data_IF_202161774076
#
_entry.id   IF_202161774076
#
_cell.length_a   1.000
_cell.length_b   1.000
_cell.length_c   1.000
_cell.angle_alpha   90.00
_cell.angle_beta   90.00
_cell.angle_gamma   90.00
#
_symmetry.space_group_name_H-M   'P 1'
#
loop_
_entity.id
_entity.type
_entity.pdbx_description
1 polymer ?
#
# COMPACT_ATOMS: atom_id res chain seq x y z
N UNK A 1 17.19 -25.44 37.35
CA UNK A 1 16.83 -23.98 37.34
C UNK A 1 15.36 -23.92 36.93
N UNK A 2 14.37 -23.43 38.25
CA UNK A 2 13.51 -23.37 38.24
C UNK A 2 13.36 -21.77 36.63
N UNK A 3 12.72 -22.08 36.07
CA UNK A 3 12.38 -20.96 34.99
C UNK A 3 10.75 -20.58 35.27
N UNK A 4 10.81 -19.80 35.84
CA UNK A 4 9.34 -18.99 36.49
C UNK A 4 8.88 -17.87 34.61
N UNK A 5 8.18 -18.77 33.95
CA UNK A 5 7.64 -17.29 32.54
C UNK A 5 7.35 -16.14 33.55
N UNK A 6 7.68 -15.36 33.14
CA UNK A 6 7.30 -14.48 33.64
C UNK A 6 5.68 -13.68 33.09
N UNK A 7 4.96 -13.94 34.30
CA UNK A 7 4.14 -13.45 34.01
C UNK A 7 3.32 -11.97 33.24
N UNK A 8 2.68 -11.97 32.20
CA UNK A 8 2.41 -11.15 31.05
C UNK A 8 0.93 -10.47 31.75
N UNK A 9 1.38 -9.68 31.78
CA UNK A 9 -0.09 -8.59 32.20
C UNK A 9 -0.75 -7.75 31.00
N UNK A 10 -2.02 -7.37 30.60
CA UNK A 10 -2.62 -6.53 29.75
C UNK A 10 -2.02 -5.40 30.18
N UNK A 11 -1.84 -4.75 28.96
CA UNK A 11 -1.32 -3.22 29.54
C UNK A 11 -2.12 -2.64 28.05
N UNK A 12 -2.70 -1.24 28.73
CA UNK A 12 -3.25 -0.78 27.88
C UNK A 12 -1.76 0.03 26.31
N UNK A 13 -1.75 -0.25 25.23
CA UNK A 13 -1.34 0.05 24.27
C UNK A 13 -0.66 1.44 23.90
N UNK A 14 -1.81 2.73 24.24
CA UNK A 14 -0.96 3.84 24.80
C UNK A 14 0.26 3.91 25.78
N UNK A 15 -0.02 3.15 26.99
CA UNK A 15 0.95 2.97 27.65
C UNK A 15 2.33 2.66 27.37
N UNK A 16 1.94 1.31 26.80
CA UNK A 16 3.15 0.45 26.05
C UNK A 16 3.83 1.68 25.12
N UNK A 17 3.08 2.44 24.20
CA UNK A 17 3.35 3.63 23.17
C UNK A 17 4.11 4.80 23.98
N UNK A 18 4.02 5.50 24.77
CA UNK A 18 4.87 6.21 25.67
C UNK A 18 5.80 5.89 26.30
N UNK A 19 5.97 4.61 26.93
CA UNK A 19 7.02 3.80 27.49
C UNK A 19 8.35 4.01 25.97
N UNK A 20 8.20 3.02 25.51
CA UNK A 20 8.40 3.07 23.74
C UNK A 20 9.39 4.29 23.41
N UNK A 21 8.18 5.27 23.51
CA UNK A 21 8.56 6.84 22.77
C UNK A 21 9.56 7.33 23.79
N UNK A 22 9.32 7.31 24.78
CA UNK A 22 10.46 7.95 26.08
C UNK A 22 11.77 7.37 26.23
N UNK A 23 11.94 5.81 25.35
CA UNK A 23 13.33 5.18 25.52
C UNK A 23 13.90 5.23 24.29
N UNK A 24 13.18 6.44 23.53
CA UNK A 24 13.47 6.63 21.60
C UNK A 24 13.28 5.17 20.81
N UNK A 25 12.76 4.49 20.93
CA UNK A 25 12.66 2.77 20.44
C UNK A 25 12.02 3.30 18.59
N UNK A 26 12.91 3.28 17.94
CA UNK A 26 12.28 3.33 16.35
C UNK A 26 11.33 2.57 16.03
N UNK A 27 11.70 1.43 16.04
CA UNK A 27 11.63 0.28 15.48
C UNK A 27 10.67 -0.98 16.24
N UNK A 28 9.51 -1.06 15.84
CA UNK A 28 8.23 -1.65 16.65
C UNK A 28 7.84 -3.45 15.95
N UNK A 29 8.08 -4.37 16.19
CA UNK A 29 7.16 -5.57 15.71
C UNK A 29 6.16 -6.49 16.32
N UNK A 30 5.37 -6.11 16.17
CA UNK A 30 4.11 -6.39 16.34
C UNK A 30 3.85 -7.83 15.65
N UNK A 31 4.43 -8.76 16.22
CA UNK A 31 4.21 -10.67 15.72
C UNK A 31 3.34 -10.91 15.98
N UNK A 32 1.79 -10.49 16.55
CA UNK A 32 0.52 -10.77 17.13
C UNK A 32 -0.53 -10.85 16.26
N UNK A 33 -1.49 -11.90 15.62
CA UNK A 33 -2.48 -11.82 14.39
C UNK A 33 -3.03 -10.68 14.88
N UNK A 34 -3.60 -9.94 14.05
CA UNK A 34 -4.74 -8.70 14.33
C UNK A 34 -3.90 -7.72 14.77
N UNK A 35 -2.59 -7.58 15.18
CA UNK A 35 -2.11 -6.32 15.56
C UNK A 35 -1.87 -4.88 14.55
N UNK A 36 -2.38 -5.19 13.32
CA UNK A 36 -2.74 -4.19 12.60
C UNK A 36 -4.05 -4.49 11.90
N UNK A 37 -4.93 -4.74 12.90
CA UNK A 37 -6.78 -4.58 12.80
C UNK A 37 -7.05 -3.40 13.04
N UNK A 38 -7.71 -2.79 12.48
CA UNK A 38 -8.75 -1.91 13.12
C UNK A 38 -10.74 -2.23 13.02
N UNK A 39 -11.07 -1.79 13.66
CA UNK A 39 -12.52 -2.39 13.88
C UNK A 39 -12.88 -1.20 13.63
N UNK A 40 -12.59 0.31 14.28
CA UNK A 40 -13.86 1.05 14.30
C UNK A 40 -12.97 2.46 14.15
N UNK A 41 -11.72 3.03 13.97
CA UNK A 41 -11.36 3.60 13.64
C UNK A 41 -10.12 3.64 13.63
N UNK A 42 -8.95 4.45 13.21
CA UNK A 42 -7.27 4.55 13.09
C UNK A 42 -6.75 4.52 14.87
N UNK A 43 -7.52 5.06 15.83
CA UNK A 43 -7.19 4.88 17.10
C UNK A 43 -7.09 3.50 18.07
N UNK A 44 -7.32 2.83 17.06
CA UNK A 44 -7.93 1.45 17.57
C UNK A 44 -6.97 0.54 16.64
N UNK A 45 -5.99 1.08 15.69
CA UNK A 45 -4.99 0.28 14.99
C UNK A 45 -3.54 0.71 16.11
N UNK A 46 -3.00 -0.88 16.55
CA UNK A 46 -1.98 -0.87 17.53
C UNK A 46 -0.25 0.09 16.92
N UNK A 47 -0.60 -0.25 15.56
CA UNK A 47 0.59 0.29 14.23
C UNK A 47 -0.02 2.06 14.52
N UNK A 48 -1.00 1.95 14.33
CA UNK A 48 -1.23 4.02 14.36
C UNK A 48 -1.05 4.26 15.77
N UNK A 49 -1.45 3.82 16.64
CA UNK A 49 -0.94 4.88 17.66
C UNK A 49 0.12 4.98 17.99
N UNK A 50 0.88 3.74 17.53
CA UNK A 50 2.65 3.36 17.91
C UNK A 50 2.93 4.55 17.33
N UNK A 51 2.52 4.67 15.96
CA UNK A 51 2.97 5.89 15.14
C UNK A 51 2.85 7.20 16.11
N UNK A 52 1.98 7.33 16.30
CA UNK A 52 1.31 8.98 17.01
C UNK A 52 2.37 9.11 18.30
N UNK A 53 3.18 7.98 18.70
CA UNK A 53 3.37 8.16 19.92
C UNK A 53 5.02 8.48 19.34
N UNK A 54 5.88 8.70 18.30
CA UNK A 54 7.04 8.89 18.23
C UNK A 54 7.63 8.04 17.37
N UNK A 55 6.96 6.60 17.88
CA UNK A 55 7.80 5.77 16.87
C UNK A 55 7.90 5.55 15.22
N UNK A 56 9.20 5.51 14.78
CA UNK A 56 9.52 5.63 12.85
C UNK A 56 8.55 4.46 12.00
N UNK A 57 8.99 3.06 12.49
CA UNK A 57 8.89 2.03 11.94
C UNK A 57 7.61 0.99 12.54
N UNK A 58 6.86 0.52 12.04
CA UNK A 58 5.62 -0.69 12.92
C UNK A 58 5.60 -1.36 11.33
N UNK A 59 6.30 -2.73 12.30
CA UNK A 59 5.62 -4.28 11.46
C UNK A 59 4.74 -4.80 12.17
N UNK A 60 3.38 -5.27 11.52
CA UNK A 60 2.33 -5.93 12.19
C UNK A 60 1.29 -6.61 11.56
N UNK A 61 0.75 -7.48 11.74
CA UNK A 61 0.17 -8.57 11.33
C UNK A 61 -1.81 -7.87 10.86
N UNK A 62 -2.15 -7.93 9.77
CA UNK A 62 -3.34 -7.57 9.50
C UNK A 62 -4.47 -8.35 9.51
N UNK A 63 -4.42 -10.47 9.60
CA UNK A 63 -5.18 -11.17 9.73
C UNK A 63 -4.67 -11.83 10.55
N UNK A 64 -5.66 -13.16 11.03
CA UNK A 64 -5.48 -14.33 11.40
C UNK A 64 -3.84 -14.67 10.48
N UNK A 65 -2.71 -15.26 10.86
CA UNK A 65 -2.02 -16.13 10.62
C UNK A 65 -1.55 -17.34 11.30
N UNK A 66 -1.23 -18.50 10.44
CA UNK A 66 -0.16 -19.37 10.90
C UNK A 66 1.22 -19.38 11.49
N UNK A 67 1.18 -19.69 12.70
CA UNK A 67 2.46 -20.04 13.17
C UNK A 67 3.40 -19.87 12.58
N UNK A 68 3.30 -21.14 11.51
CA UNK A 68 4.80 -21.38 10.72
C UNK A 68 4.54 -20.11 9.80
N UNK A 69 4.33 -19.51 9.54
CA UNK A 69 4.01 -18.31 8.49
C UNK A 69 4.73 -17.00 9.34
N UNK A 70 4.14 -17.06 10.17
CA UNK A 70 5.08 -15.63 11.49
C UNK A 70 6.23 -16.23 11.42
N UNK A 71 6.52 -17.49 11.64
CA UNK A 71 7.98 -18.12 12.17
C UNK A 71 8.75 -17.80 10.92
N UNK A 72 8.79 -18.22 9.85
CA UNK A 72 9.46 -17.68 8.72
C UNK A 72 9.35 -16.44 8.53
N UNK A 73 8.54 -15.62 8.70
CA UNK A 73 8.44 -14.40 8.53
C UNK A 73 9.58 -13.44 9.47
N UNK A 74 9.41 -13.71 10.61
CA UNK A 74 10.23 -12.86 11.53
C UNK A 74 11.74 -13.57 11.78
N UNK A 75 11.84 -15.13 11.40
CA UNK A 75 12.90 -15.07 11.39
C UNK A 75 13.66 -15.11 10.40
N UNK A 76 13.39 -14.29 8.62
CA UNK A 76 14.14 -13.89 7.50
C UNK A 76 13.73 -11.91 7.81
N UNK A 77 13.22 -11.70 8.86
CA UNK A 77 12.96 -10.42 9.11
C UNK A 77 14.31 -9.97 10.01
N UNK A 78 14.24 -10.77 10.97
CA UNK A 78 15.00 -10.34 12.12
C UNK A 78 16.79 -11.05 11.66
N UNK A 79 16.63 -11.61 10.33
CA UNK A 79 18.30 -12.39 9.79
C UNK A 79 18.14 -11.18 8.96
N UNK A 80 17.57 -10.43 8.59
CA UNK A 80 17.61 -9.30 7.22
C UNK A 80 18.39 -8.07 8.73
N UNK A 81 17.31 -7.15 8.97
CA UNK A 81 17.48 -6.50 10.12
C UNK A 81 18.26 -6.31 10.75
N UNK A 82 19.07 -7.60 11.43
CA UNK A 82 20.15 -7.56 12.62
C UNK A 82 21.55 -8.34 12.35
N UNK A 83 21.16 -9.46 11.10
CA UNK A 83 22.58 -10.08 11.04
C UNK A 83 23.08 -9.61 9.53
N UNK A 84 22.47 -9.15 8.37
CA UNK A 84 22.78 -8.57 7.18
C UNK A 84 22.59 -7.43 7.11
N UNK A 85 22.42 -6.20 7.86
CA UNK A 85 22.25 -4.84 8.17
C UNK A 85 21.36 -3.75 7.38
N UNK A 86 20.43 -4.57 6.88
CA UNK A 86 19.76 -4.41 6.09
C UNK A 86 18.57 -3.06 6.80
N UNK A 87 17.74 -1.68 6.05
CA UNK A 87 16.97 -0.99 6.44
C UNK A 87 15.96 -1.99 7.12
N UNK A 88 14.74 -1.18 7.78
CA UNK A 88 13.54 -2.20 8.50
C UNK A 88 12.23 -2.44 7.06
N UNK A 89 12.24 -1.37 6.35
CA UNK A 89 11.56 -1.66 5.06
C UNK A 89 12.13 -3.24 4.04
N UNK A 90 13.06 -2.95 3.40
CA UNK A 90 13.69 -4.14 2.56
C UNK A 90 14.17 -5.21 3.83
N UNK A 91 14.17 -5.67 5.01
CA UNK A 91 14.16 -6.58 6.02
C UNK A 91 12.50 -6.96 5.82
N UNK A 92 11.55 -6.57 5.83
CA UNK A 92 10.64 -6.56 5.71
C UNK A 92 9.73 -7.39 4.41
N UNK A 93 10.53 -6.48 3.17
CA UNK A 93 10.34 -6.73 1.56
C UNK A 93 10.71 -8.74 1.70
N UNK A 94 12.09 -8.69 2.55
CA UNK A 94 12.82 -9.62 1.76
C UNK A 94 12.19 -10.95 2.69
N UNK A 95 11.43 -10.88 3.82
CA UNK A 95 10.89 -11.53 4.54
C UNK A 95 9.63 -11.95 4.39
N UNK A 96 8.96 -10.98 3.12
CA UNK A 96 7.57 -11.31 2.29
C UNK A 96 8.28 -12.38 1.42
N UNK A 97 8.99 -12.07 0.82
CA UNK A 97 9.74 -13.02 -0.35
C UNK A 97 10.38 -14.49 -0.12
N UNK A 98 11.02 -14.46 1.57
CA UNK A 98 10.82 -15.93 2.37
C UNK A 98 9.72 -16.92 2.17
N UNK A 99 8.37 -16.01 2.50
CA UNK A 99 7.21 -16.40 2.79
C UNK A 99 7.08 -16.85 1.22
N UNK A 100 7.18 -16.42 0.26
CA UNK A 100 6.79 -16.81 -1.45
C UNK A 100 7.82 -17.91 -1.72
N UNK A 101 9.11 -18.21 -1.11
CA UNK A 101 9.74 -19.08 -1.58
C UNK A 101 9.68 -20.56 -0.26
N UNK A 102 8.89 -20.42 0.82
CA UNK A 102 8.56 -21.36 1.72
C UNK A 102 7.19 -20.69 2.31
N UNK A 103 6.27 -21.22 1.31
CA UNK A 103 4.75 -21.10 1.73
C UNK A 103 4.41 -22.08 2.82
N UNK A 104 3.46 -21.58 3.83
CA UNK A 104 2.81 -22.47 4.39
C UNK A 104 2.02 -23.40 3.95
N UNK A 105 2.30 -24.71 3.93
CA UNK A 105 1.13 -25.75 3.39
C UNK A 105 0.34 -26.26 4.90
N UNK A 106 -0.64 -26.06 4.56
CA UNK A 106 -2.10 -26.10 5.80
C UNK A 106 -2.73 -27.38 4.74
N UNK A 107 -2.99 -28.49 5.44
CA UNK A 107 -4.55 -29.47 4.87
C UNK A 107 -4.01 -29.62 2.94
N UNK A 108 -2.93 -29.43 2.78
CA UNK A 108 -2.35 -29.93 1.34
C UNK A 108 -2.75 -28.31 0.31
N UNK A 109 -3.20 -27.75 1.12
CA UNK A 109 -2.93 -26.26 0.60
C UNK A 109 -2.24 -25.47 0.77
N UNK A 110 -1.53 -24.48 0.13
CA UNK A 110 -0.92 -23.76 -0.06
C UNK A 110 -1.06 -22.14 0.31
N UNK A 111 -0.84 -21.78 1.56
CA UNK A 111 -1.48 -20.96 2.32
C UNK A 111 -0.23 -19.35 1.61
N UNK A 112 -1.21 -18.31 1.31
CA UNK A 112 -0.16 -17.69 0.45
C UNK A 112 -0.36 -16.07 0.92
N UNK A 113 -0.45 -16.37 2.69
CA UNK A 113 -0.23 -14.97 3.52
C UNK A 113 0.97 -14.09 3.18
N UNK A 114 2.08 -14.09 2.38
CA UNK A 114 2.90 -13.04 2.17
C UNK A 114 2.26 -11.34 2.53
N UNK A 115 0.99 -11.53 2.33
CA UNK A 115 0.73 -10.21 2.26
C UNK A 115 0.03 -9.46 3.61
N UNK A 116 -0.24 -10.90 4.69
CA UNK A 116 0.13 -10.25 6.10
C UNK A 116 0.57 -9.83 7.18
N UNK A 117 1.88 -9.63 6.58
CA UNK A 117 2.91 -8.95 7.69
C UNK A 117 2.91 -7.69 6.88
N UNK A 118 2.17 -6.55 7.50
CA UNK A 118 2.25 -4.89 7.19
C UNK A 118 3.14 -4.26 7.79
N UNK A 119 4.03 -3.28 7.19
CA UNK A 119 4.58 -2.41 7.22
C UNK A 119 4.06 -1.14 7.51
N UNK A 120 4.29 -0.09 8.41
CA UNK A 120 4.07 1.42 8.72
C UNK A 120 5.26 2.09 8.58
N UNK A 121 5.02 3.27 8.45
CA UNK A 121 6.53 4.32 8.62
C UNK A 121 6.06 5.40 8.99
N UNK A 122 6.77 6.11 10.14
CA UNK A 122 5.68 7.59 10.05
C UNK A 122 6.59 9.02 9.03
N UNK A 123 5.61 9.62 8.46
CA UNK A 123 6.25 10.88 7.53
C UNK A 123 6.82 11.36 8.62
N UNK A 124 8.03 12.05 8.55
CA UNK A 124 8.62 12.82 8.71
C UNK A 124 8.62 14.03 7.71
N UNK A 125 8.03 14.86 7.26
CA UNK A 125 8.27 15.92 6.62
C UNK A 125 9.68 16.54 7.37
N UNK A 126 10.44 16.18 6.77
CA UNK A 126 11.80 17.23 6.52
C UNK A 126 11.33 19.03 5.76
N UNK A 127 10.90 19.77 6.79
CA UNK A 127 10.77 20.87 6.20
C UNK A 127 12.19 21.29 5.79
N UNK A 128 12.20 21.50 4.72
CA UNK A 128 13.48 21.75 3.52
C UNK A 128 14.04 23.14 4.54
N UNK A 129 14.12 23.35 5.76
CA UNK A 129 14.59 24.06 6.93
C UNK A 129 16.18 23.56 7.62
N UNK A 130 15.99 22.66 7.21
CA UNK A 130 17.39 21.71 7.75
C UNK A 130 18.22 21.34 7.09
N UNK A 131 18.46 21.99 5.10
CA UNK A 131 19.12 21.88 4.25
C UNK A 131 20.01 23.46 4.19
N UNK A 132 20.59 23.73 5.22
CA UNK A 132 21.59 24.09 5.73
C UNK A 132 22.06 24.56 6.35
N UNK A 133 23.22 23.75 7.39
CA UNK A 133 23.74 23.77 8.48
C UNK A 133 25.25 22.76 8.03
N UNK A 134 25.88 23.14 7.47
CA UNK A 134 27.37 22.83 6.89
C UNK A 134 28.12 22.68 8.54
N UNK A 135 28.08 20.82 9.08
CA UNK A 135 28.73 21.06 9.83
C UNK A 135 30.56 21.61 9.92
N UNK A 136 30.37 22.69 10.94
CA UNK A 136 31.59 22.81 11.29
C UNK A 136 32.81 21.94 11.36
N UNK A 137 33.41 21.56 10.55
CA UNK A 137 34.50 20.83 9.95
C UNK A 137 36.13 21.31 11.46
N UNK A 138 35.80 20.54 12.55
CA UNK A 138 36.86 20.70 13.52
C UNK A 138 38.14 20.71 13.05
N UNK A 139 38.97 21.46 13.29
CA UNK A 139 40.63 21.53 12.36
C UNK A 139 41.41 20.33 13.23
N UNK A 140 42.10 19.81 12.34
CA UNK A 140 43.35 18.71 12.55
C UNK A 140 44.85 19.76 12.89
N UNK A 141 45.41 20.00 13.56
CA UNK A 141 46.75 20.46 13.87
C UNK A 141 47.57 20.15 13.17
N UNK A 142 48.69 21.03 12.56
CA UNK A 142 49.93 21.42 12.13
C UNK A 142 49.87 20.92 10.52
N UNK A 143 50.86 22.27 10.11
CA UNK A 143 51.87 23.52 10.17
C UNK A 143 51.71 24.07 8.50
N UNK A 144 52.55 24.95 8.76
CA UNK A 144 53.47 25.38 8.01
C UNK A 144 53.22 26.87 6.71
N UNK A 145 53.12 28.29 6.75
CA UNK A 145 53.88 28.90 6.14
C UNK A 145 53.64 28.98 4.50
N UNK A 146 52.66 30.28 4.67
CA UNK A 146 53.36 31.22 3.35
C UNK A 146 52.38 32.41 3.00
N UNK A 147 52.12 33.38 3.30
CA UNK A 147 51.97 34.40 2.46
C UNK A 147 51.10 34.80 1.11
N UNK A 148 50.46 36.14 1.37
CA UNK A 148 49.96 37.04 0.47
C UNK A 148 48.92 35.93 -0.94
N UNK A 149 48.17 37.57 -1.21
CA UNK A 149 47.68 38.73 -1.41
C UNK A 149 46.46 38.90 -2.39
N UNK A 150 45.60 39.65 -1.88
CA UNK A 150 44.68 40.53 -2.66
C UNK A 150 43.41 40.06 -3.35
N UNK A 151 42.31 40.46 -3.78
CA UNK A 151 41.63 41.94 -3.29
C UNK A 151 40.15 41.95 -3.51
N UNK A 152 39.22 41.96 -3.37
CA UNK A 152 37.98 43.37 -3.68
C UNK A 152 36.77 42.40 -4.78
N UNK A 153 35.83 42.88 -4.50
CA UNK A 153 34.96 43.85 -4.29
C UNK A 153 33.45 43.62 -3.95
N UNK A 154 32.98 44.30 -2.87
CA UNK A 154 31.49 45.23 -2.97
C UNK A 154 30.37 44.73 -3.82
N UNK A 155 28.96 44.70 -3.15
CA UNK A 155 28.22 45.78 -2.93
C UNK A 155 26.88 45.53 -2.19
N UNK A 156 26.68 45.49 -0.93
CA UNK A 156 25.98 46.56 -0.70
C UNK A 156 24.50 47.09 -0.83
N UNK A 157 23.64 46.47 0.24
CA UNK A 157 22.05 47.40 0.51
C UNK A 157 21.39 46.50 1.64
N UNK A 158 21.85 47.01 2.84
CA UNK A 158 21.18 48.10 3.29
C UNK A 158 19.70 48.45 4.07
N UNK A 159 19.13 47.32 5.01
CA UNK A 159 18.65 48.00 6.17
C UNK A 159 17.20 48.29 6.79
N UNK A 160 16.84 48.20 7.72
CA UNK A 160 15.96 48.04 8.47
C UNK A 160 15.48 47.54 9.39
N UNK A 161 16.39 47.39 10.60
CA UNK A 161 15.82 47.66 12.18
C UNK A 161 14.84 47.88 12.67
N UNK A 162 14.10 47.03 13.37
CA UNK A 162 15.02 46.23 14.34
C UNK A 162 13.68 46.15 15.71
N UNK A 163 13.91 45.29 16.39
CA UNK A 163 13.64 44.68 18.17
C UNK A 163 13.97 43.35 18.89
N UNK A 164 15.20 43.19 19.17
CA UNK A 164 14.99 42.63 20.41
C UNK A 164 13.69 42.33 21.23
N UNK A 165 13.59 40.91 20.90
CA UNK A 165 12.46 40.13 22.01
C UNK A 165 12.98 38.77 22.06
N UNK A 166 13.90 38.89 23.25
CA UNK A 166 14.28 37.40 23.77
C UNK A 166 13.09 36.41 24.30
N UNK A 167 12.51 35.88 23.44
CA UNK A 167 11.43 35.07 23.49
C UNK A 167 11.49 33.54 24.34
N UNK A 168 10.78 32.84 25.68
CA UNK A 168 11.61 31.97 25.98
C UNK A 168 11.76 30.33 25.02
N UNK A 169 12.05 29.41 25.73
CA UNK A 169 12.29 28.30 24.98
C UNK A 169 10.82 27.66 25.34
N UNK A 170 10.24 27.04 24.14
CA UNK A 170 8.81 26.09 23.98
C UNK A 170 9.24 25.05 25.18
N UNK A 171 8.23 25.12 26.03
CA UNK A 171 8.56 23.37 26.87
C UNK A 171 7.67 23.09 26.08
N UNK A 172 8.71 21.73 26.45
CA UNK A 172 7.65 20.07 25.83
C UNK A 172 6.44 20.12 25.92
N UNK A 173 5.29 20.88 25.02
CA UNK A 173 3.99 20.42 25.40
C UNK A 173 2.76 20.73 24.57
N UNK A 174 2.81 21.88 23.32
CA UNK A 174 2.14 22.63 22.82
C UNK A 174 2.25 22.08 20.98
N UNK A 175 3.20 21.49 21.07
CA UNK A 175 2.45 20.74 19.32
C UNK A 175 1.54 20.17 18.87
N UNK A 176 0.29 19.95 19.34
CA UNK A 176 -0.52 19.16 19.04
C UNK A 176 -1.72 19.92 18.56
N UNK A 177 -1.33 20.95 17.23
CA UNK A 177 -2.44 21.01 16.25
C UNK A 177 -2.07 20.95 14.29
N UNK A 178 -3.00 20.27 14.23
CA UNK A 178 -3.39 20.13 12.66
C UNK A 178 -1.99 19.67 11.86
N UNK A 179 -2.11 18.16 11.26
CA UNK A 179 -1.96 18.24 9.83
C UNK A 179 -0.76 16.71 9.24
N UNK A 180 -0.82 16.27 10.13
CA UNK A 180 0.50 15.02 9.72
C UNK A 180 -0.42 13.78 9.97
N UNK A 181 -1.40 13.88 8.90
CA UNK A 181 -2.08 12.02 8.59
C UNK A 181 -0.74 10.87 8.66
N UNK A 182 -0.22 10.12 9.02
CA UNK A 182 0.91 9.27 8.90
C UNK A 182 0.12 8.41 7.91
N UNK A 183 1.24 8.54 7.33
CA UNK A 183 1.64 7.59 5.81
C UNK A 183 1.01 6.00 5.99
N UNK A 184 0.08 5.90 5.83
CA UNK A 184 -0.68 4.38 6.07
C UNK A 184 0.22 4.15 4.22
N UNK A 185 0.79 3.48 4.94
CA UNK A 185 0.93 2.37 3.26
C UNK A 185 -0.07 1.64 2.57
N UNK A 186 -0.96 1.24 3.27
CA UNK A 186 -2.09 0.62 3.44
C UNK A 186 -3.57 1.07 4.38
N UNK A 187 -4.65 1.68 4.11
CA UNK A 187 -5.68 1.93 5.10
C UNK A 187 -6.34 0.28 4.76
N UNK A 188 -7.02 0.16 5.92
CA UNK A 188 -7.69 -1.30 5.85
C UNK A 188 -8.36 -1.66 5.31
N UNK A 189 -9.49 -0.55 4.38
CA UNK A 189 -10.39 -0.85 3.21
C UNK A 189 -8.96 -1.47 1.69
N UNK A 190 -7.91 -0.89 1.95
CA UNK A 190 -6.72 -1.31 0.86
C UNK A 190 -6.22 -2.52 0.71
N UNK A 191 -6.12 -2.73 2.17
CA UNK A 191 -5.56 -4.19 2.51
C UNK A 191 -6.60 -4.93 2.44
N UNK A 192 -7.89 -4.20 2.69
CA UNK A 192 -9.28 -6.07 2.44
C UNK A 192 -9.29 -6.10 0.63
N UNK A 193 -8.71 -5.03 0.10
CA UNK A 193 -8.74 -5.50 -1.23
C UNK A 193 -7.64 -6.20 -1.84
N UNK A 194 -6.22 -6.16 -1.41
CA UNK A 194 -5.40 -7.04 -1.14
C UNK A 194 -5.33 -8.04 -1.31
N UNK A 195 -6.59 -8.65 0.18
CA UNK A 195 -6.86 -10.22 0.38
C UNK A 195 -7.68 -10.46 -0.50
N UNK A 196 -8.65 -9.62 -0.84
CA UNK A 196 -9.67 -10.47 -1.67
C UNK A 196 -9.31 -10.60 -3.20
N UNK A 197 -7.94 -9.61 -3.72
CA UNK A 197 -7.73 -10.19 -5.25
C UNK A 197 -6.84 -11.33 -4.86
N UNK A 198 -6.12 -11.41 -3.74
CA UNK A 198 -4.83 -12.61 -3.51
C UNK A 198 -6.09 -13.93 -3.05
N UNK A 199 -7.34 -14.04 -2.92
CA UNK A 199 -7.63 -14.71 -2.43
C UNK A 199 -8.99 -15.49 -3.38
N UNK A 200 -9.41 -14.07 -4.61
CA UNK A 200 -10.48 -14.82 -5.26
C UNK A 200 -10.23 -14.47 -6.73
N UNK A 201 -8.77 -13.85 -6.89
CA UNK A 201 -8.49 -13.29 -8.03
C UNK A 201 -8.86 -12.10 -9.13
N UNK A 202 -10.35 -12.19 -9.02
CA UNK A 202 -10.97 -11.22 -9.65
C UNK A 202 -11.59 -10.30 -8.73
N UNK A 203 -11.85 -9.16 -8.45
CA UNK A 203 -12.52 -7.84 -7.55
C UNK A 203 -13.33 -6.77 -8.40
N UNK A 204 -14.03 -6.79 -8.41
CA UNK A 204 -15.08 -5.56 -8.66
C UNK A 204 -14.97 -4.44 -7.33
N UNK A 205 -14.27 -3.28 -7.58
CA UNK A 205 -14.14 -2.34 -6.92
C UNK A 205 -14.74 -0.94 -7.16
N UNK A 206 -15.93 -0.85 -6.14
CA UNK A 206 -17.17 0.48 -6.38
C UNK A 206 -16.52 1.37 -5.53
N UNK A 207 -17.39 2.85 -5.47
CA UNK A 207 -17.39 3.64 -5.09
C UNK A 207 -18.67 4.51 -4.49
N UNK A 208 -19.34 3.77 -5.32
CA UNK A 208 -21.00 4.38 -5.05
C UNK A 208 -21.38 5.74 -5.49
N UNK A 209 -19.85 5.95 -6.51
CA UNK A 209 -20.45 7.67 -7.04
C UNK A 209 -20.21 8.58 -6.20
N UNK A 210 -19.66 8.14 -4.85
CA UNK A 210 -19.55 9.15 -3.79
C UNK A 210 -18.80 10.55 -4.44
N UNK A 211 -19.26 11.56 -3.47
CA UNK A 211 -19.22 13.05 -4.29
C UNK A 211 -17.53 13.23 -4.17
N UNK A 212 -16.97 12.42 -3.19
CA UNK A 212 -15.61 13.06 -2.50
C UNK A 212 -14.99 11.58 -2.79
N UNK A 213 -14.96 10.31 -3.47
CA UNK A 213 -14.34 9.16 -3.88
C UNK A 213 -13.88 9.41 -5.01
N UNK A 214 -12.40 8.95 -5.53
CA UNK A 214 -11.46 9.05 -6.69
C UNK A 214 -10.97 7.77 -6.90
N UNK A 215 -12.09 6.77 -7.19
CA UNK A 215 -11.54 5.27 -6.73
C UNK A 215 -10.31 5.52 -7.63
N UNK A 216 -10.31 6.15 -9.26
CA UNK A 216 -9.26 5.97 -10.10
C UNK A 216 -8.14 6.36 -9.58
N UNK A 217 -8.44 7.86 -8.50
CA UNK A 217 -6.62 8.05 -8.08
C UNK A 217 -6.41 7.09 -6.99
N UNK A 218 -7.25 6.47 -6.22
CA UNK A 218 -7.25 5.63 -4.95
C UNK A 218 -6.60 4.36 -5.68
N UNK A 219 -7.15 3.86 -6.71
CA UNK A 219 -6.12 2.64 -8.01
C UNK A 219 -4.91 2.72 -8.40
N UNK A 220 -4.77 3.88 -8.81
CA UNK A 220 -3.74 4.85 -9.40
C UNK A 220 -2.47 4.49 -8.16
N UNK A 221 -2.85 5.24 -7.32
CA UNK A 221 -1.55 5.17 -5.56
C UNK A 221 -1.54 3.94 -5.27
N UNK A 222 -2.41 2.92 -5.51
CA UNK A 222 -2.57 1.46 -5.05
C UNK A 222 -1.70 0.64 -5.50
N UNK A 223 -1.68 0.43 -7.26
CA UNK A 223 -0.78 0.27 -7.79
C UNK A 223 0.76 0.81 -8.47
N UNK A 224 0.79 2.01 -8.21
CA UNK A 224 1.94 2.30 -7.59
C UNK A 224 3.18 1.84 -6.63
N UNK A 225 2.15 1.87 -5.58
CA UNK A 225 2.38 0.86 -4.04
C UNK A 225 2.87 -0.44 -4.69
N UNK A 226 1.68 -1.15 -5.18
CA UNK A 226 2.40 -2.68 -5.89
C UNK A 226 3.39 -3.20 -6.90
N UNK A 227 3.61 -2.08 -7.27
CA UNK A 227 4.72 -1.94 -8.52
C UNK A 227 6.00 -1.62 -7.71
N UNK A 228 5.88 -0.92 -6.40
CA UNK A 228 7.02 -0.36 -5.51
C UNK A 228 7.53 -1.42 -4.60
N UNK A 229 6.31 -2.23 -3.99
CA UNK A 229 6.57 -3.42 -2.84
C UNK A 229 6.83 -4.64 -3.50
N UNK A 230 7.00 -5.05 -4.85
CA UNK A 230 6.70 -5.81 -5.43
C UNK A 230 5.50 -7.19 -5.16
N UNK A 231 4.96 -6.72 -4.87
CA UNK A 231 3.28 -7.51 -5.32
C UNK A 231 3.03 -7.51 -6.44
N UNK A 232 3.12 -6.81 -7.67
CA UNK A 232 2.68 -7.24 -9.28
C UNK A 232 3.97 -6.63 -9.68
N UNK A 233 4.10 -7.08 -11.27
CA UNK A 233 5.49 -6.60 -12.01
C UNK A 233 4.46 -6.10 -13.01
N UNK A 234 3.55 -6.04 -13.84
CA UNK A 234 2.98 -5.58 -14.97
C UNK A 234 1.66 -5.50 -14.48
N UNK A 235 1.12 -4.34 -14.97
CA UNK A 235 -0.64 -3.84 -14.97
C UNK A 235 -0.69 -3.46 -16.27
N UNK A 236 -2.09 -4.05 -16.76
CA UNK A 236 -2.58 -3.63 -18.02
C UNK A 236 -3.78 -3.43 -17.81
N UNK A 237 -3.90 -1.96 -18.97
CA UNK A 237 -5.24 -1.55 -18.49
C UNK A 237 -6.38 -1.49 -19.79
N UNK A 238 -7.80 -1.56 -19.60
CA UNK A 238 -8.88 -1.98 -20.64
C UNK A 238 -9.90 -0.96 -20.31
N UNK A 239 -10.40 -0.98 -21.52
CA UNK A 239 -11.85 -0.15 -20.91
C UNK A 239 -12.91 -1.26 -21.64
N UNK A 240 -13.87 -1.58 -20.74
CA UNK A 240 -14.74 -2.85 -20.65
C UNK A 240 -15.61 -2.56 -22.36
N UNK A 241 -16.15 -1.39 -22.79
CA UNK A 241 -16.19 -1.46 -24.50
C UNK A 241 -15.53 -2.11 -25.22
N UNK A 242 -14.16 -2.18 -25.12
CA UNK A 242 -13.08 -3.45 -26.24
C UNK A 242 -13.59 -4.96 -25.97
N UNK A 243 -14.07 -4.99 -24.96
CA UNK A 243 -14.28 -6.37 -24.42
C UNK A 243 -15.52 -6.90 -25.92
N UNK A 244 -16.14 -5.53 -25.73
CA UNK A 244 -17.72 -5.65 -26.68
C UNK A 244 -17.61 -5.71 -28.21
N UNK A 245 -16.39 -5.29 -28.70
CA UNK A 245 -16.13 -4.40 -30.42
C UNK A 245 -15.07 -6.08 -30.34
N UNK A 246 -14.78 -7.07 -30.10
CA UNK A 246 -14.04 -8.10 -31.22
C UNK A 246 -14.51 -9.27 -30.94
N UNK A 247 -14.69 -9.91 -32.56
CA UNK A 247 -15.04 -11.69 -32.51
C UNK A 247 -14.31 -12.50 -31.60
N UNK A 248 -14.37 -13.64 -31.05
CA UNK A 248 -13.98 -14.29 -30.59
C UNK A 248 -13.68 -15.66 -31.66
N UNK A 249 -12.26 -15.37 -31.69
CA UNK A 249 -11.82 -16.44 -31.71
C UNK A 249 -11.57 -17.86 -31.00
N UNK A 250 -11.51 -18.69 -31.62
CA UNK A 250 -11.61 -20.17 -30.91
C UNK A 250 -9.93 -20.41 -30.72
N UNK A 251 -9.72 -20.34 -28.83
CA UNK A 251 -8.09 -20.91 -28.68
C UNK A 251 -7.44 -19.75 -27.95
N UNK A 252 -7.62 -18.37 -28.37
CA UNK A 252 -7.21 -17.44 -27.53
C UNK A 252 -7.53 -15.81 -27.01
N UNK A 253 -8.02 -15.46 -26.00
CA UNK A 253 -8.51 -13.98 -25.81
C UNK A 253 -7.41 -13.19 -25.67
N UNK A 254 -7.24 -12.40 -27.35
CA UNK A 254 -5.93 -11.77 -26.92
C UNK A 254 -6.70 -10.38 -27.30
N UNK A 255 -7.04 -9.77 -26.15
CA UNK A 255 -7.34 -7.88 -25.96
C UNK A 255 -5.79 -7.19 -25.56
N UNK A 256 -5.19 -6.29 -26.20
CA UNK A 256 -4.52 -6.06 -26.26
C UNK A 256 -4.79 -4.47 -25.42
N UNK A 257 -3.82 -4.44 -24.21
CA UNK A 257 -4.12 -3.57 -23.50
C UNK A 257 -4.09 -1.79 -23.89
N UNK A 258 -4.95 -1.10 -23.37
CA UNK A 258 -4.59 0.10 -23.89
C UNK A 258 -3.29 1.29 -23.29
N UNK A 259 -2.92 0.90 -22.10
CA UNK A 259 -2.08 0.89 -21.46
C UNK A 259 -1.31 -0.18 -20.43
N UNK A 260 0.41 -0.05 -20.49
CA UNK A 260 0.74 -0.98 -19.69
C UNK A 260 1.69 -0.01 -18.72
N UNK A 261 1.73 -0.28 -17.92
CA UNK A 261 3.06 0.31 -16.84
C UNK A 261 3.55 -1.41 -16.16
N UNK A 262 4.84 -1.58 -16.19
CA UNK A 262 5.83 -2.56 -15.79
C UNK A 262 6.41 -1.39 -14.82
N UNK A 263 6.99 -2.63 -13.86
CA UNK A 263 7.71 -2.23 -12.60
C UNK A 263 9.31 -1.93 -13.76
N UNK A 264 9.74 -0.76 -13.19
CA UNK A 264 10.82 0.42 -13.01
C UNK A 264 12.05 -1.13 -12.79
N UNK A 265 13.01 -1.66 -14.08
CA UNK A 265 13.68 -2.20 -13.64
C UNK A 265 14.97 -2.28 -13.04
N UNK A 266 14.99 -0.47 -13.28
CA UNK A 266 15.83 -0.21 -12.29
C UNK A 266 15.43 1.49 -11.22
N UNK A 267 15.24 0.61 -10.01
CA UNK A 267 14.87 1.77 -8.98
C UNK A 267 15.63 2.94 -8.92
N UNK A 268 15.14 3.65 -8.11
CA UNK A 268 15.13 5.10 -8.10
C UNK A 268 17.22 5.32 -7.46
N UNK A 269 17.13 6.79 -7.62
CA UNK A 269 18.54 6.97 -6.70
C UNK A 269 19.36 5.55 -6.16
N UNK A 270 18.47 5.73 -5.30
CA UNK A 270 19.06 4.60 -3.90
C UNK A 270 19.57 3.45 -4.36
N UNK A 271 19.24 2.53 -5.48
CA UNK A 271 19.45 1.67 -6.13
C UNK A 271 20.83 1.63 -6.69
N UNK A 272 21.13 2.69 -7.25
CA UNK A 272 22.63 2.60 -7.27
C UNK A 272 23.52 1.96 -6.60
N UNK A 273 23.74 1.78 -5.24
CA UNK A 273 24.34 1.35 -4.69
C UNK A 273 24.53 -0.31 -3.93
N UNK A 274 23.27 -0.76 -4.39
CA UNK A 274 23.19 -2.70 -4.46
C UNK A 274 22.81 -2.93 -5.34
N UNK A 275 23.32 -3.91 -5.98
CA UNK A 275 22.90 -4.66 -7.37
C UNK A 275 23.11 -5.94 -6.96
N UNK A 276 21.31 -5.79 -6.73
CA UNK A 276 20.52 -7.39 -6.75
C UNK A 276 19.47 -7.11 -7.68
N UNK A 277 19.82 -7.15 -8.76
CA UNK A 277 18.15 -7.91 -9.15
C UNK A 277 17.03 -8.40 -9.33
N UNK A 278 16.03 -8.20 -7.91
CA UNK A 278 15.11 -8.46 -7.38
C UNK A 278 14.41 -9.40 -8.17
N UNK A 279 14.13 -10.76 -8.81
CA UNK A 279 13.57 -12.04 -9.00
C UNK A 279 12.05 -11.08 -10.18
N UNK A 280 11.85 -11.24 -11.03
CA UNK A 280 10.70 -11.07 -11.52
C UNK A 280 9.33 -12.23 -10.43
N UNK A 281 8.41 -11.63 -9.93
CA UNK A 281 7.52 -12.84 -9.64
C UNK A 281 6.40 -13.18 -10.61
N UNK A 282 6.47 -12.41 -11.80
CA UNK A 282 5.63 -12.54 -13.13
C UNK A 282 4.42 -12.17 -12.57
N UNK A 283 3.68 -11.58 -11.82
CA UNK A 283 2.54 -11.26 -11.33
C UNK A 283 2.07 -10.15 -12.43
N UNK A 284 0.39 -10.66 -12.47
CA UNK A 284 -0.20 -9.28 -13.46
C UNK A 284 -1.34 -8.87 -13.48
N UNK A 285 -1.23 -7.32 -12.78
CA UNK A 285 -2.63 -7.14 -12.83
C UNK A 285 -3.45 -6.44 -13.82
N UNK A 286 -4.81 -7.08 -14.27
CA UNK A 286 -5.71 -6.29 -15.49
C UNK A 286 -6.57 -5.50 -14.83
N UNK A 287 -6.50 -3.86 -15.15
CA UNK A 287 -7.69 -3.03 -14.87
C UNK A 287 -8.56 -2.60 -15.67
N UNK A 288 -9.83 -3.10 -15.52
CA UNK A 288 -10.68 -2.71 -16.58
C UNK A 288 -11.59 -1.46 -16.45
N UNK A 289 -12.02 -1.01 -16.71
CA UNK A 289 -12.63 0.74 -16.17
C UNK A 289 -13.85 0.74 -17.33
N UNK A 290 -15.31 1.65 -17.09
CA UNK A 290 -16.22 1.75 -17.21
C UNK A 290 -16.85 0.42 -17.51
N UNK A 291 -17.39 -0.24 -16.68
CA UNK A 291 -18.05 -1.56 -16.74
C UNK A 291 -19.46 -1.40 -16.98
N UNK A 292 -19.69 -0.25 -15.61
CA UNK A 292 -20.95 -0.37 -15.52
C UNK A 292 -21.64 0.05 -17.20
N UNK A 293 -21.39 1.13 -17.62
CA UNK A 293 -22.33 1.72 -18.82
C UNK A 293 -21.66 0.66 -20.23
N UNK A 294 -21.61 -0.57 -20.29
CA UNK A 294 -21.60 -1.66 -21.33
C UNK A 294 -21.93 -2.89 -20.54
N UNK A 295 -21.91 -3.11 -19.17
CA UNK A 295 -22.75 -4.03 -18.50
C UNK A 295 -24.37 -3.70 -18.40
N UNK A 296 -24.47 -2.34 -18.11
CA UNK A 296 -25.83 -2.10 -17.58
C UNK A 296 -26.18 -0.39 -18.66
N UNK A 297 -26.31 -0.39 -19.67
CA UNK A 297 -25.68 0.65 -20.44
C UNK A 297 -27.73 1.80 -20.01
N UNK A 298 -28.74 1.42 -19.39
CA UNK A 298 -29.52 1.71 -18.59
C UNK A 298 -30.83 1.65 -19.84
N UNK A 299 -31.79 2.59 -20.30
CA UNK A 299 -33.20 2.10 -21.33
C UNK A 299 -32.63 3.89 -22.06
N UNK A 300 -32.52 4.18 -23.74
CA UNK A 300 -32.77 4.96 -24.33
C UNK A 300 -34.00 4.75 -24.83
N UNK A 301 -33.94 5.83 -25.47
CA UNK A 301 -35.27 6.38 -26.17
C UNK A 301 -35.56 5.86 -27.21
N UNK A 302 -33.96 5.71 -27.97
CA UNK A 302 -34.55 4.78 -29.81
C UNK A 302 -34.24 3.44 -29.13
N UNK A 303 -35.30 2.77 -30.25
CA UNK A 303 -34.86 1.01 -29.85
C UNK A 303 -34.06 0.80 -30.98
N UNK A 304 -33.05 1.30 -31.68
CA UNK A 304 -31.93 0.91 -32.78
C UNK A 304 -31.23 0.58 -32.24
N UNK A 305 -30.54 1.68 -31.14
CA UNK A 305 -29.91 1.66 -29.90
C UNK A 305 -29.92 0.89 -29.17
N UNK A 306 -31.02 0.44 -27.97
CA UNK A 306 -31.51 -0.24 -27.49
C UNK A 306 -30.39 -1.79 -27.87
N UNK A 307 -31.24 -1.96 -29.10
CA UNK A 307 -30.76 -3.54 -29.62
C UNK A 307 -29.06 -3.76 -29.84
N UNK A 308 -28.52 -2.47 -30.50
CA UNK A 308 -26.97 -2.34 -30.56
C UNK A 308 -26.50 -2.35 -29.37
N UNK A 309 -26.99 -2.03 -28.10
CA UNK A 309 -26.60 -1.96 -26.98
C UNK A 309 -26.84 -3.34 -26.06
N UNK A 310 -27.96 -4.23 -26.59
CA UNK A 310 -28.02 -5.59 -26.00
C UNK A 310 -27.14 -6.94 -26.72
N UNK A 311 -27.02 -6.25 -28.13
CA UNK A 311 -25.83 -7.30 -28.51
C UNK A 311 -24.34 -6.97 -28.35
N UNK A 312 -24.07 -5.76 -27.65
CA UNK A 312 -22.81 -5.37 -27.36
C UNK A 312 -22.26 -5.83 -26.02
N UNK A 313 -23.59 -5.81 -25.24
CA UNK A 313 -23.51 -6.22 -23.79
C UNK A 313 -23.54 -7.73 -23.61
N UNK A 314 -23.89 -8.61 -24.43
CA UNK A 314 -23.77 -9.77 -24.82
C UNK A 314 -22.94 -10.14 -25.03
N UNK A 315 -22.09 -9.90 -26.11
CA UNK A 315 -20.59 -10.30 -26.07
C UNK A 315 -19.79 -9.63 -25.25
N UNK A 316 -20.15 -8.50 -24.69
CA UNK A 316 -18.67 -8.27 -23.63
C UNK A 316 -18.56 -9.42 -22.59
N UNK A 317 -20.00 -9.58 -21.89
CA UNK A 317 -20.22 -10.26 -21.22
C UNK A 317 -19.86 -12.34 -21.01
N UNK A 318 -19.88 -12.48 -23.05
CA UNK A 318 -19.35 -13.29 -22.81
C UNK A 318 -18.02 -13.70 -23.19
N UNK A 319 -17.24 -12.83 -23.54
CA UNK A 319 -16.04 -12.12 -23.83
C UNK A 319 -15.27 -11.89 -22.51
N UNK A 320 -16.15 -11.22 -21.49
CA UNK A 320 -16.02 -11.34 -20.08
C UNK A 320 -15.36 -12.49 -19.23
N UNK A 321 -16.77 -13.35 -19.62
CA UNK A 321 -16.50 -14.95 -18.99
C UNK A 321 -15.38 -15.53 -19.35
N UNK A 322 -15.11 -15.44 -20.54
CA UNK A 322 -13.84 -16.39 -21.16
C UNK A 322 -12.53 -15.96 -20.56
N UNK A 323 -12.80 -14.64 -20.49
CA UNK A 323 -11.20 -13.97 -19.76
C UNK A 323 -11.31 -14.04 -18.62
N UNK A 324 -12.04 -14.37 -17.67
CA UNK A 324 -11.98 -14.31 -15.94
C UNK A 324 -12.03 -16.07 -15.89
N UNK A 325 -12.51 -16.79 -16.80
CA UNK A 325 -12.01 -18.58 -16.65
C UNK A 325 -10.61 -18.90 -17.04
N UNK A 326 -9.64 -17.73 -18.15
CA UNK A 326 -8.54 -17.95 -18.20
C UNK A 326 -7.65 -17.42 -17.10
N UNK A 327 -8.30 -16.53 -16.34
CA UNK A 327 -7.08 -15.77 -15.45
C UNK A 327 -7.44 -16.96 -14.03
N UNK A 328 -8.87 -16.99 -14.33
CA UNK A 328 -8.48 -18.38 -13.03
C UNK A 328 -7.82 -19.37 -13.32
N UNK A 329 -7.45 -19.50 -14.39
CA UNK A 329 -6.41 -20.72 -15.01
C UNK A 329 -5.09 -20.61 -14.88
N UNK A 330 -4.46 -19.45 -14.83
CA UNK A 330 -3.28 -18.93 -14.77
C UNK A 330 -2.93 -18.15 -13.08
N UNK A 331 -2.24 -18.85 -12.63
CA UNK A 331 -1.79 -18.70 -10.53
C UNK A 331 -1.60 -17.08 -10.66
N UNK A 332 -0.72 -16.56 -11.92
CA UNK A 332 -0.04 -15.32 -11.22
C UNK A 332 -0.95 -14.13 -12.20
N UNK A 333 -2.02 -14.50 -12.28
CA UNK A 333 -2.98 -13.23 -13.29
C UNK A 333 -4.02 -12.85 -12.22
N UNK A 334 -4.36 -11.47 -11.99
CA UNK A 334 -5.04 -11.08 -11.50
C UNK A 334 -6.06 -10.06 -12.24
N UNK A 335 -7.22 -9.56 -11.74
CA UNK A 335 -8.43 -8.68 -12.19
C UNK A 335 -9.17 -7.53 -11.27
N UNK A 336 -9.41 -6.60 -11.86
CA UNK A 336 -9.96 -5.35 -10.97
C UNK A 336 -11.23 -5.04 -12.20
N UNK A 337 -12.10 -5.01 -11.76
CA UNK A 337 -13.36 -4.31 -12.63
C UNK A 337 -13.30 -2.62 -11.19
N UNK A 338 -13.55 -1.79 -12.18
CA UNK A 338 -13.37 -0.42 -11.55
C UNK A 338 -14.91 0.28 -11.87
N UNK A 339 -15.62 0.38 -11.35
CA UNK A 339 -17.31 1.04 -11.46
C UNK A 339 -17.81 1.53 -10.32
N UNK A 340 -19.17 1.97 -10.14
CA UNK A 340 -19.85 2.51 -9.27
C UNK A 340 -21.07 1.60 -8.60
N UNK A 341 -21.55 0.56 -8.93
CA UNK A 341 -22.53 -0.30 -8.38
C UNK A 341 -22.55 -1.09 -7.48
N UNK A 342 -22.94 -1.26 -6.47
CA UNK A 342 -23.85 -2.25 -5.34
C UNK A 342 -23.56 -3.92 -5.47
N UNK A 343 -23.04 -4.25 -4.33
CA UNK A 343 -22.94 -5.83 -4.13
C UNK A 343 -23.91 -6.47 -5.28
N UNK A 344 -25.40 -6.21 -4.61
CA UNK A 344 -26.56 -6.72 -5.80
C UNK A 344 -26.24 -6.64 -6.87
N UNK A 345 -25.85 -5.65 -7.47
CA UNK A 345 -25.98 -5.64 -9.22
C UNK A 345 -24.49 -6.46 -9.64
N UNK A 346 -23.69 -6.27 -8.52
CA UNK A 346 -22.20 -7.37 -8.81
C UNK A 346 -22.78 -8.93 -8.44
N UNK A 347 -23.73 -9.31 -8.11
CA UNK A 347 -24.29 -10.57 -7.99
C UNK A 347 -25.55 -10.69 -8.93
N UNK A 348 -26.14 -10.20 -9.43
CA UNK A 348 -26.85 -10.43 -10.66
C UNK A 348 -26.34 -10.47 -11.43
N UNK A 349 -25.31 -9.31 -12.19
CA UNK A 349 -25.09 -9.03 -13.40
C UNK A 349 -23.29 -10.36 -13.85
N UNK A 350 -22.50 -10.46 -12.73
CA UNK A 350 -21.05 -10.68 -12.70
C UNK A 350 -20.80 -11.69 -12.14
N UNK A 351 -21.85 -12.55 -11.30
CA UNK A 351 -21.61 -13.50 -10.24
C UNK A 351 -20.87 -14.71 -10.82
N UNK A 352 -20.82 -14.67 -12.36
CA UNK A 352 -20.58 -15.99 -13.13
C UNK A 352 -18.60 -15.84 -13.35
N UNK A 353 -18.49 -14.53 -12.97
CA UNK A 353 -16.60 -14.32 -13.22
C UNK A 353 -16.39 -15.26 -11.87
N UNK A 354 -17.06 -15.23 -10.70
CA UNK A 354 -16.44 -16.26 -9.25
C UNK A 354 -15.02 -15.05 -8.81
N UNK A 355 -16.06 -13.78 -8.76
CA UNK A 355 -14.92 -12.69 -7.86
C UNK A 355 -15.54 -12.03 -7.21
N UNK A 356 -15.09 -11.17 -6.19
CA UNK A 356 -15.88 -10.82 -5.10
C UNK A 356 -15.93 -9.35 -5.09
N UNK A 357 -16.84 -8.76 -4.83
CA UNK A 357 -16.64 -7.12 -4.66
C UNK A 357 -16.81 -6.15 -3.38
N UNK A 358 -15.95 -5.35 -3.69
CA UNK A 358 -15.20 -4.45 -2.27
C UNK A 358 -15.59 -2.71 -2.70
N UNK A 359 -15.40 -2.18 -1.75
CA UNK A 359 -15.83 -0.59 -1.21
C UNK A 359 -15.30 0.14 -1.39
N UNK A 360 -14.89 1.01 -1.77
CA UNK A 360 -13.81 2.40 -2.16
C UNK A 360 -14.59 3.12 -0.50
N UNK A 361 -14.20 2.85 0.68
CA UNK A 361 -14.70 3.43 1.96
C UNK A 361 -14.12 3.28 2.89
N UNK A 362 -13.25 4.43 3.35
CA UNK A 362 -12.66 4.84 4.50
C UNK A 362 -13.57 3.91 5.52
N UNK A 363 -13.26 3.25 6.47
CA UNK A 363 -13.65 2.46 7.71
C UNK A 363 -13.96 3.64 8.38
N UNK A 364 -15.32 4.15 8.57
CA UNK A 364 -15.71 4.88 9.44
C UNK A 364 -16.69 4.20 10.16
N UNK A 365 -16.61 3.55 11.15
CA UNK A 365 -18.37 2.62 11.87
C UNK A 365 -19.77 3.40 11.96
N UNK A 366 -20.53 3.40 12.25
CA UNK A 366 -21.35 2.03 11.06
C UNK A 366 -22.68 2.52 10.81
N UNK A 367 -22.74 2.10 9.31
CA UNK A 367 -24.21 1.87 8.63
C UNK A 367 -24.74 0.17 9.18
N UNK A 368 -24.68 -0.03 10.42
CA UNK A 368 -26.21 -0.99 10.48
C UNK A 368 -27.12 -0.18 10.83
N UNK A 369 -28.08 -0.21 9.47
CA UNK A 369 -29.54 -0.54 9.51
C UNK A 369 -29.30 -1.07 8.48
N UNK A 370 -29.99 -2.12 8.39
CA UNK A 370 -30.81 -2.85 8.56
C UNK A 370 -31.93 -2.77 7.50
N UNK A 371 -32.74 -3.73 6.96
CA UNK A 371 -33.63 -3.87 5.76
C UNK A 371 -32.99 -4.47 4.45
N UNK A 372 -33.30 -5.62 4.30
CA UNK A 372 -33.90 -6.45 4.53
C UNK A 372 -33.60 -7.74 3.41
#
# INVERSE_FOLDING_TARGET
>A
MHFSIPQTRLAKAKDVAEVLSRFRIENVVLNACLSAYNRSSPATNLAHMFLQYGISNVSAMWFYVHWKTVATYVHAFYNNLLVNDVDFHIAAQRAREALRQQPTILNERISRDFFLCVNYARKVHRTDSMLLEDSPSWPSSRSHDSTTSASNDLVTSSFLSGSLMIKPSPRLGDSLILGDEPIMRLQLHLLELEFKLMTFKIVYASDFDQPKSDLSATMDRMVNMWLNTNLIDEVHYYKAKDFGRRKISPGNICIPPREKRTRTSNGGPLQRWFPRSIDSIRQRLHIVREVDSVIDPGFHANKHENSRHEERQATAKEVLKLFAKQLHADDDSYLIFLGSQNVQWWRSKLKDLNGEWWLDAPWSLPLHTRNG
#
